data_IF_722027035137
#
_entry.id   IF_722027035137
#
_cell.length_a   1.000
_cell.length_b   1.000
_cell.length_c   1.000
_cell.angle_alpha   90.00
_cell.angle_beta   90.00
_cell.angle_gamma   90.00
#
_symmetry.space_group_name_H-M   'P 1'
#
loop_
_entity.id
_entity.type
_entity.pdbx_description
1 polymer ?
#
# COMPACT_ATOMS: atom_id res chain seq x y z
N UNK A 1 10.54 -5.10 4.94
CA UNK A 1 10.72 -4.84 3.90
C UNK A 1 12.01 -3.65 3.90
N UNK A 2 12.16 -2.47 4.76
CA UNK A 2 13.64 -2.01 5.29
C UNK A 2 14.63 -2.38 5.18
N UNK A 3 14.74 -3.56 5.16
CA UNK A 3 16.29 -4.36 5.58
C UNK A 3 16.32 -5.02 3.58
N UNK A 4 15.43 -5.38 3.31
CA UNK A 4 15.16 -5.74 1.36
C UNK A 4 15.65 -4.68 0.59
N UNK A 5 14.78 -3.83 0.96
CA UNK A 5 15.04 -2.25 0.03
C UNK A 5 16.51 -1.82 0.00
N UNK A 6 17.06 -1.67 1.22
CA UNK A 6 18.60 -1.64 1.89
C UNK A 6 19.27 -2.59 0.75
N UNK A 7 19.47 -4.05 0.80
CA UNK A 7 19.83 -4.71 0.24
C UNK A 7 19.86 -4.58 -0.86
N UNK A 8 18.49 -4.07 -1.94
CA UNK A 8 18.71 -3.71 -3.44
C UNK A 8 19.57 -2.60 -3.32
N UNK A 9 19.12 -1.11 -2.58
CA UNK A 9 19.89 -0.22 -3.22
C UNK A 9 21.66 -0.28 -2.84
N UNK A 10 21.87 -1.24 -2.11
CA UNK A 10 23.75 -1.54 -1.77
C UNK A 10 23.85 -2.22 -3.24
N UNK A 11 23.31 -3.13 -3.94
CA UNK A 11 23.38 -3.89 -4.77
C UNK A 11 23.47 -2.92 -6.06
N UNK A 12 22.65 -2.15 -6.42
CA UNK A 12 22.56 -1.41 -6.94
C UNK A 12 23.65 -0.05 -7.21
N UNK A 13 24.11 0.03 -5.75
CA UNK A 13 25.00 0.93 -5.97
C UNK A 13 26.72 0.19 -6.13
N UNK A 14 26.78 -0.61 -6.02
CA UNK A 14 28.02 -1.72 -6.32
C UNK A 14 27.83 -1.85 -7.77
N UNK A 15 26.63 -2.10 -8.42
CA UNK A 15 26.55 -2.34 -10.05
C UNK A 15 27.13 -0.37 -10.48
N UNK A 16 26.80 0.17 -9.91
CA UNK A 16 26.72 1.60 -10.42
C UNK A 16 28.33 2.00 -10.58
N UNK A 17 29.24 1.54 -9.32
CA UNK A 17 30.90 1.23 -9.38
C UNK A 17 31.01 0.61 -10.36
N UNK A 18 30.91 -0.85 -10.28
CA UNK A 18 31.21 -1.61 -11.21
C UNK A 18 31.17 -1.41 -12.86
N UNK A 19 29.76 -0.79 -13.41
CA UNK A 19 29.66 0.22 -14.44
C UNK A 19 30.76 0.83 -14.63
N UNK A 20 31.46 1.85 -13.72
CA UNK A 20 31.85 2.96 -13.99
C UNK A 20 33.20 2.70 -14.41
N UNK A 21 33.79 1.38 -14.12
CA UNK A 21 35.21 0.57 -13.83
C UNK A 21 34.98 -0.16 -15.15
N UNK A 22 34.09 -0.30 -15.96
CA UNK A 22 34.03 -0.96 -17.28
C UNK A 22 33.56 -2.32 -16.89
N UNK A 23 33.31 -3.00 -15.97
CA UNK A 23 33.14 -4.41 -15.09
C UNK A 23 31.29 -4.92 -15.06
N UNK A 24 30.98 -4.12 -15.89
CA UNK A 24 29.29 -4.46 -16.34
C UNK A 24 29.39 -5.34 -16.99
N UNK A 25 28.26 -6.22 -15.99
CA UNK A 25 27.15 -7.94 -16.89
C UNK A 25 26.05 -7.23 -17.38
N UNK A 26 25.50 -6.55 -17.90
CA UNK A 26 24.62 -6.00 -17.91
C UNK A 26 23.55 -5.83 -17.05
N UNK A 27 22.13 -4.88 -17.58
CA UNK A 27 21.02 -4.29 -15.94
C UNK A 27 20.91 -5.64 -15.54
N UNK A 28 20.86 -5.62 -13.66
CA UNK A 28 19.82 -6.33 -13.25
C UNK A 28 18.68 -6.66 -13.62
N UNK A 29 17.68 -7.10 -13.08
CA UNK A 29 16.19 -7.24 -13.28
C UNK A 29 15.88 -6.54 -12.55
N UNK A 30 15.17 -5.67 -12.50
CA UNK A 30 14.80 -4.79 -11.21
C UNK A 30 13.13 -5.10 -11.00
N UNK A 31 12.21 -5.78 -11.80
CA UNK A 31 11.28 -6.08 -11.37
C UNK A 31 10.96 -6.54 -9.97
N UNK A 32 9.65 -6.12 -9.22
CA UNK A 32 9.32 -7.04 -8.14
C UNK A 32 7.63 -7.42 -8.13
N UNK A 33 8.36 -8.13 -7.07
CA UNK A 33 6.59 -8.55 -6.77
C UNK A 33 6.41 -7.85 -4.73
N UNK A 34 5.20 -7.35 -4.40
CA UNK A 34 5.15 -6.80 -3.34
C UNK A 34 3.48 -7.04 -3.02
N UNK A 35 4.14 -8.15 -1.38
CA UNK A 35 2.67 -8.96 -0.82
C UNK A 35 2.29 -8.59 0.55
N UNK A 36 1.13 -8.61 1.42
CA UNK A 36 0.69 -8.41 2.57
C UNK A 36 -0.74 -7.51 2.32
N UNK A 37 -1.15 -7.67 3.48
CA UNK A 37 -2.85 -7.01 3.71
C UNK A 37 -2.38 -5.68 3.19
N UNK A 38 -3.76 -5.36 3.65
CA UNK A 38 -4.36 -4.01 2.96
C UNK A 38 -3.86 -2.88 3.71
N UNK A 39 -3.21 -1.82 3.48
CA UNK A 39 -2.77 -0.56 4.40
C UNK A 39 -1.25 -0.73 5.21
N UNK A 40 -0.80 -2.00 4.20
CA UNK A 40 0.53 -2.50 4.99
C UNK A 40 1.67 -1.25 4.14
N UNK A 41 1.26 -0.32 3.05
CA UNK A 41 2.26 0.34 2.56
C UNK A 41 2.67 0.31 1.21
N UNK A 42 2.29 -0.57 0.63
CA UNK A 42 2.81 -1.51 -0.41
C UNK A 42 3.28 -0.08 -1.52
N UNK A 43 2.27 0.65 -1.86
CA UNK A 43 1.89 1.82 -3.24
C UNK A 43 3.10 3.56 -2.15
N UNK A 44 3.02 3.05 -1.12
CA UNK A 44 3.93 4.46 -0.44
C UNK A 44 5.04 3.89 -1.00
N UNK A 45 5.52 2.69 -0.64
CA UNK A 45 7.15 1.92 -0.83
C UNK A 45 7.54 1.90 -2.26
N UNK A 46 6.81 1.75 -3.20
CA UNK A 46 6.87 1.74 -4.82
C UNK A 46 7.03 2.90 -5.46
N UNK A 47 6.34 4.02 -4.69
CA UNK A 47 6.87 5.53 -4.72
C UNK A 47 8.27 5.86 -4.45
N UNK A 48 8.60 5.80 -3.35
CA UNK A 48 9.87 5.62 -2.39
C UNK A 48 11.02 4.60 -3.57
N UNK A 49 10.57 3.85 -4.19
CA UNK A 49 11.56 2.84 -4.78
C UNK A 49 11.66 3.64 -6.25
N UNK A 50 10.65 4.48 -7.12
CA UNK A 50 10.75 4.64 -8.23
C UNK A 50 11.81 6.01 -8.10
N UNK A 51 11.55 6.79 -6.96
CA UNK A 51 12.50 7.72 -6.51
C UNK A 51 14.09 7.52 -6.23
N UNK A 52 14.19 6.12 -5.23
CA UNK A 52 15.76 5.73 -5.27
C UNK A 52 16.30 5.10 -6.78
N UNK A 53 15.34 4.61 -7.83
CA UNK A 53 15.78 3.66 -8.85
C UNK A 53 16.35 5.27 -9.46
N UNK A 54 15.35 6.24 -9.72
CA UNK A 54 15.72 7.73 -10.65
C UNK A 54 17.38 7.99 -10.22
N UNK A 55 17.11 8.32 -8.59
CA UNK A 55 18.42 8.62 -7.97
C UNK A 55 19.63 8.19 -8.22
N UNK A 56 19.28 6.50 -8.49
CA UNK A 56 20.46 5.76 -8.88
C UNK A 56 20.86 5.06 -10.66
N UNK A 57 19.82 6.34 -10.85
CA UNK A 57 20.03 6.29 -12.66
C UNK A 57 19.73 4.76 -13.14
N UNK A 58 18.80 4.10 -12.84
CA UNK A 58 18.16 3.09 -13.35
C UNK A 58 16.92 2.96 -14.12
N UNK A 59 16.11 4.42 -13.73
CA UNK A 59 14.93 4.82 -14.22
C UNK A 59 15.54 5.98 -15.10
N UNK A 60 15.05 6.65 -16.12
CA UNK A 60 14.93 8.07 -16.88
C UNK A 60 14.69 9.35 -15.69
N UNK A 61 13.27 8.65 -15.21
CA UNK A 61 12.32 9.70 -14.46
C UNK A 61 11.92 9.14 -13.35
N UNK A 62 11.54 9.27 -11.98
CA UNK A 62 10.98 8.93 -10.87
C UNK A 62 9.87 8.78 -10.37
N UNK A 63 9.00 8.78 -11.78
CA UNK A 63 7.37 8.19 -11.36
C UNK A 63 6.92 7.24 -11.38
N UNK A 64 5.66 6.99 -10.69
CA UNK A 64 4.89 6.22 -10.35
C UNK A 64 3.62 5.96 -11.04
N UNK A 65 3.28 5.11 -12.37
CA UNK A 65 1.88 5.03 -12.65
C UNK A 65 1.52 3.43 -11.86
N UNK A 66 0.22 4.10 -11.13
CA UNK A 66 -0.30 2.89 -10.76
C UNK A 66 -1.56 2.55 -11.17
N UNK A 67 -2.00 1.59 -11.58
CA UNK A 67 -3.18 0.76 -11.89
C UNK A 67 -3.71 -0.33 -11.28
N UNK A 68 -4.43 -0.90 -12.17
CA UNK A 68 -5.35 -1.98 -11.19
C UNK A 68 -6.04 -2.70 -13.15
N UNK A 69 -6.16 -4.01 -12.77
CA UNK A 69 -6.87 -4.62 -13.72
C UNK A 69 -7.64 -4.15 -15.01
N UNK A 70 -8.62 -2.59 -14.26
CA UNK A 70 -9.02 -2.25 -15.02
C UNK A 70 -8.98 -1.16 -15.85
N UNK A 71 -7.64 -0.76 -15.57
CA UNK A 71 -7.11 0.43 -16.09
C UNK A 71 -5.87 -0.74 -17.17
N UNK A 72 -6.07 -2.12 -17.29
CA UNK A 72 -5.20 -2.71 -18.35
C UNK A 72 -5.94 -3.41 -18.88
N UNK A 73 -7.16 -3.94 -18.65
CA UNK A 73 -7.70 -5.28 -19.68
C UNK A 73 -8.84 -4.09 -19.99
N UNK A 74 -9.04 -4.58 -21.55
CA UNK A 74 -10.68 -4.23 -22.58
C UNK A 74 -11.50 -4.45 -22.24
N UNK A 75 -13.11 -4.02 -22.29
CA UNK A 75 -14.33 -4.60 -21.55
C UNK A 75 -14.36 -5.63 -23.52
N UNK A 76 -13.82 -5.05 -24.71
CA UNK A 76 -14.37 -6.26 -25.71
C UNK A 76 -13.22 -6.50 -26.05
N UNK A 77 -13.20 -7.51 -27.10
CA UNK A 77 -12.46 -7.76 -28.09
C UNK A 77 -11.10 -7.04 -28.90
N UNK A 78 -9.82 -7.00 -28.60
CA UNK A 78 -9.11 -6.11 -29.29
C UNK A 78 -9.17 -4.86 -28.94
N UNK A 79 -9.46 -4.67 -27.65
CA UNK A 79 -9.28 -3.32 -26.57
C UNK A 79 -8.50 -3.67 -25.67
N UNK A 80 -7.72 -4.78 -25.38
CA UNK A 80 -6.75 -5.04 -24.58
C UNK A 80 -5.57 -4.45 -24.57
N UNK A 81 -5.07 -4.92 -25.37
CA UNK A 81 -3.97 -4.38 -26.25
C UNK A 81 -3.38 -2.99 -26.36
N UNK A 82 -4.34 -2.36 -27.05
CA UNK A 82 -3.90 -0.90 -26.96
C UNK A 82 -4.09 -0.18 -25.84
N UNK A 83 -5.35 -0.87 -24.69
CA UNK A 83 -5.30 -0.07 -23.35
C UNK A 83 -3.75 -0.29 -22.50
N UNK A 84 -3.42 -1.83 -22.49
CA UNK A 84 -2.35 -2.12 -22.34
C UNK A 84 -1.29 -1.52 -22.73
N UNK A 85 -0.70 -1.32 -24.19
CA UNK A 85 0.32 -0.48 -24.31
C UNK A 85 0.52 0.83 -23.97
N UNK A 86 -0.78 1.16 -23.82
CA UNK A 86 -0.84 3.00 -23.68
C UNK A 86 -0.61 3.10 -22.13
N UNK A 87 -1.17 2.56 -21.29
CA UNK A 87 -0.33 2.49 -19.74
C UNK A 87 1.30 2.38 -19.69
N UNK A 88 1.73 1.06 -20.28
CA UNK A 88 3.22 0.71 -20.32
C UNK A 88 3.78 2.11 -21.04
N UNK A 89 3.59 2.79 -22.05
CA UNK A 89 3.72 4.27 -22.68
C UNK A 89 3.78 4.90 -21.93
N UNK A 90 2.73 4.94 -20.48
CA UNK A 90 2.59 6.80 -19.89
C UNK A 90 3.72 5.70 -18.16
N UNK A 91 4.30 4.69 -18.09
CA UNK A 91 5.30 3.95 -17.34
C UNK A 91 6.76 4.33 -17.65
N UNK A 92 6.96 4.16 -18.86
CA UNK A 92 8.24 4.38 -19.81
C UNK A 92 9.59 5.15 -18.53
N UNK A 93 10.50 5.13 -18.37
CA UNK A 93 11.53 5.66 -18.07
C UNK A 93 11.17 5.88 -16.58
N UNK A 94 9.83 4.95 -15.54
CA UNK A 94 9.91 5.25 -14.46
C UNK A 94 9.41 3.79 -14.04
N UNK A 95 8.48 3.45 -12.89
CA UNK A 95 7.32 2.74 -12.31
C UNK A 95 6.10 2.57 -12.62
N UNK A 96 5.77 0.96 -13.30
CA UNK A 96 4.45 0.32 -13.81
C UNK A 96 4.58 0.03 -12.23
N UNK A 97 3.56 0.19 -11.42
CA UNK A 97 2.38 -0.38 -10.13
C UNK A 97 1.66 -0.67 -10.42
N UNK A 98 1.33 -2.10 -9.90
CA UNK A 98 0.02 -3.09 -10.92
C UNK A 98 -0.48 -3.66 -9.26
N UNK A 99 -2.36 -2.59 -8.68
CA UNK A 99 -2.23 -2.98 -7.35
C UNK A 99 -2.81 -4.25 -7.97
N UNK A 100 -3.22 -5.35 -7.17
CA UNK A 100 -3.97 -6.57 -7.00
C UNK A 100 -3.76 -7.31 -8.34
N UNK A 101 -2.95 -7.76 -8.83
CA UNK A 101 -2.03 -7.73 -10.40
C UNK A 101 -2.82 -9.43 -10.35
N UNK A 102 -3.40 -10.20 -9.70
CA UNK A 102 -3.61 -12.00 -9.27
C UNK A 102 -5.27 -11.68 -10.47
N UNK A 103 -5.80 -10.47 -10.24
CA UNK A 103 -7.10 -10.01 -10.93
C UNK A 103 -6.49 -10.01 -12.51
N UNK A 104 -5.54 -9.87 -13.28
CA UNK A 104 -5.19 -9.76 -14.64
C UNK A 104 -5.20 -11.29 -14.85
N UNK A 105 -5.30 -12.36 -14.45
CA UNK A 105 -5.26 -13.96 -14.60
C UNK A 105 -7.28 -14.22 -13.88
N UNK A 106 -8.10 -14.78 -14.58
CA UNK A 106 -8.76 -15.08 -14.33
C UNK A 106 -9.30 -16.63 -15.07
N UNK A 107 -8.66 -17.76 -14.73
CA UNK A 107 -9.39 -18.64 -15.13
C UNK A 107 -10.41 -19.71 -15.60
N UNK A 108 -11.69 -19.05 -14.28
CA UNK A 108 -12.61 -19.43 -14.34
C UNK A 108 -13.44 -18.78 -15.63
N UNK A 109 -12.71 -17.64 -16.36
CA UNK A 109 -13.66 -17.48 -17.47
C UNK A 109 -13.05 -16.73 -18.85
N UNK A 110 -13.16 -18.23 -19.85
CA UNK A 110 -12.69 -18.71 -20.60
C UNK A 110 -12.92 -17.38 -22.32
N UNK A 111 -13.07 -16.69 -21.83
CA UNK A 111 -13.62 -15.01 -22.53
C UNK A 111 -12.74 -13.99 -21.90
N UNK A 112 -11.58 -14.38 -21.09
CA UNK A 112 -11.28 -13.28 -19.63
C UNK A 112 -9.76 -12.59 -20.88
N UNK A 113 -9.87 -12.00 -21.22
CA UNK A 113 -9.04 -10.96 -22.02
C UNK A 113 -7.67 -10.30 -21.10
N UNK A 114 -7.40 -10.90 -19.86
CA UNK A 114 -6.04 -10.63 -19.17
C UNK A 114 -4.79 -11.23 -19.35
N UNK A 115 -5.24 -12.55 -20.19
CA UNK A 115 -3.92 -13.53 -20.45
C UNK A 115 -3.22 -12.34 -22.26
N UNK A 116 -4.00 -12.19 -22.35
CA UNK A 116 -3.34 -10.62 -23.61
C UNK A 116 -2.52 -9.65 -22.60
N UNK A 117 -2.85 -9.00 -21.83
CA UNK A 117 -2.33 -7.93 -21.13
C UNK A 117 -1.02 -8.35 -20.51
N UNK A 118 -1.32 -9.41 -19.93
CA UNK A 118 0.02 -10.77 -19.03
C UNK A 118 0.89 -11.13 -20.21
N UNK A 119 0.96 -11.34 -21.30
CA UNK A 119 1.89 -11.58 -22.73
C UNK A 119 2.26 -10.35 -22.93
N UNK A 120 1.56 -9.13 -22.97
CA UNK A 120 2.19 -7.98 -23.82
C UNK A 120 3.34 -7.58 -22.51
N UNK A 121 2.86 -7.07 -21.16
CA UNK A 121 3.72 -6.94 -19.83
C UNK A 121 4.99 -8.22 -19.75
N UNK A 122 5.07 -9.36 -19.89
CA UNK A 122 6.43 -9.96 -19.86
C UNK A 122 7.30 -9.63 -21.46
N UNK A 123 6.72 -9.69 -22.36
CA UNK A 123 7.49 -8.76 -23.40
C UNK A 123 7.71 -7.62 -23.37
N UNK A 124 7.56 -6.75 -22.93
CA UNK A 124 7.58 -5.74 -22.15
C UNK A 124 8.42 -5.47 -21.48
N UNK A 125 8.19 -6.37 -20.26
CA UNK A 125 8.98 -6.27 -19.29
C UNK A 125 11.14 -7.26 -19.24
N UNK A 126 11.00 -8.24 -20.59
CA UNK A 126 12.54 -8.20 -21.10
C UNK A 126 13.21 -6.57 -21.93
N UNK A 127 12.01 -6.58 -22.86
CA UNK A 127 12.73 -5.62 -23.89
C UNK A 127 12.94 -4.44 -23.29
N UNK A 128 12.66 -3.91 -22.19
CA UNK A 128 12.26 -2.54 -21.45
C UNK A 128 13.32 -2.57 -20.02
N UNK A 129 13.79 -3.51 -19.89
CA UNK A 129 14.31 -3.88 -18.31
C UNK A 129 15.32 -2.98 -18.27
N UNK A 130 15.36 -1.91 -19.12
CA UNK A 130 16.64 -1.03 -18.89
C UNK A 130 15.45 0.98 -18.36
N UNK A 131 14.45 0.57 -18.87
CA UNK A 131 13.82 2.17 -19.06
C UNK A 131 12.62 1.72 -18.48
N UNK A 132 12.17 -0.13 -17.50
CA UNK A 132 10.46 0.06 -17.14
C UNK A 132 10.79 -0.46 -15.67
N UNK A 133 10.83 -0.71 -14.62
CA UNK A 133 10.15 -1.07 -13.39
C UNK A 133 9.18 -1.97 -13.39
N UNK A 134 8.47 -2.87 -13.44
CA UNK A 134 7.21 -3.06 -13.09
C UNK A 134 7.23 -4.19 -11.44
N UNK A 135 6.29 -3.70 -10.56
CA UNK A 135 5.88 -3.67 -9.22
C UNK A 135 4.58 -4.18 -9.38
N UNK A 136 5.08 -5.84 -9.45
CA UNK A 136 3.10 -6.33 -9.18
C UNK A 136 3.07 -6.28 -7.51
N UNK A 137 1.52 -6.18 -7.32
CA UNK A 137 1.65 -6.15 -5.89
C UNK A 137 -0.11 -7.11 -5.62
N UNK A 138 0.03 -7.61 -3.78
CA UNK A 138 -1.17 -8.24 -3.94
C UNK A 138 -1.60 -9.03 -2.50
N UNK A 139 -2.20 -9.42 -2.36
CA UNK A 139 -2.46 -10.63 -1.05
C UNK A 139 -1.79 -11.91 -1.47
N UNK A 140 -0.70 -12.03 -0.32
CA UNK A 140 0.48 -13.58 -0.84
C UNK A 140 -0.24 -14.56 -1.07
N UNK A 141 -0.94 -15.13 -0.83
CA UNK A 141 -1.67 -16.59 -0.96
C UNK A 141 -2.15 -15.85 -2.20
N UNK A 142 -2.77 -15.25 -3.02
CA UNK A 142 -3.26 -14.52 -4.41
C UNK A 142 -1.86 -14.76 -5.30
N UNK A 143 -1.20 -13.96 -4.61
CA UNK A 143 -0.01 -13.58 -5.93
C UNK A 143 0.56 -15.02 -5.97
N UNK A 144 0.86 -15.96 -4.83
CA UNK A 144 1.74 -17.18 -5.30
C UNK A 144 0.52 -18.18 -6.03
N UNK A 145 -0.69 -18.09 -5.82
CA UNK A 145 -1.64 -18.99 -7.22
C UNK A 145 -0.97 -18.24 -8.23
N UNK A 146 -1.60 -16.70 -8.36
CA UNK A 146 -0.99 -16.39 -10.15
C UNK A 146 -0.24 -16.50 -10.47
N UNK A 147 1.38 -16.50 -9.86
CA UNK A 147 2.60 -16.84 -10.10
C UNK A 147 3.03 -18.63 -10.26
N UNK A 148 2.15 -19.05 -9.76
CA UNK A 148 2.04 -20.92 -10.06
C UNK A 148 1.23 -21.01 -11.70
N UNK A 149 0.22 -20.18 -11.58
CA UNK A 149 -0.81 -20.57 -13.16
C UNK A 149 0.03 -19.39 -14.08
N UNK A 150 1.21 -18.82 -13.79
CA UNK A 150 2.16 -17.95 -14.54
C UNK A 150 3.27 -18.09 -14.59
N UNK A 151 4.20 -18.83 -14.94
CA UNK A 151 5.70 -18.83 -14.23
C UNK A 151 6.59 -17.77 -15.17
N UNK A 152 5.91 -17.83 -16.27
CA UNK A 152 6.86 -16.32 -17.38
C UNK A 152 6.85 -15.25 -16.15
N UNK A 153 5.52 -15.08 -15.89
CA UNK A 153 5.96 -13.64 -14.92
C UNK A 153 7.09 -14.00 -13.65
N UNK A 154 6.68 -14.71 -13.14
CA UNK A 154 7.52 -15.81 -12.20
C UNK A 154 9.17 -15.57 -12.31
N UNK A 155 9.76 -16.06 -13.18
CA UNK A 155 11.00 -16.03 -14.09
C UNK A 155 11.30 -14.68 -14.09
N UNK A 156 10.65 -13.73 -14.30
CA UNK A 156 11.09 -12.17 -14.38
C UNK A 156 10.89 -11.75 -13.10
N UNK A 157 10.22 -11.88 -11.96
CA UNK A 157 10.60 -11.46 -11.35
C UNK A 157 11.28 -11.38 -10.01
N UNK A 158 12.43 -10.42 -10.08
CA UNK A 158 13.59 -10.80 -8.85
C UNK A 158 13.68 -11.05 -7.58
N UNK A 159 12.84 -9.81 -6.93
CA UNK A 159 12.74 -9.25 -5.78
C UNK A 159 11.23 -9.60 -5.14
N UNK A 160 11.14 -10.43 -4.08
CA UNK A 160 9.97 -10.56 -3.30
C UNK A 160 10.14 -10.28 -2.14
N UNK A 161 8.85 -8.85 -2.14
CA UNK A 161 9.23 -7.87 -0.39
C UNK A 161 7.55 -8.52 0.03
N UNK A 162 7.94 -9.06 1.09
CA UNK A 162 6.50 -9.07 1.67
C UNK A 162 6.46 -8.13 2.98
N UNK A 163 5.44 -7.49 2.97
CA UNK A 163 4.81 -6.35 3.62
C UNK A 163 3.71 -7.09 5.05
N UNK A 164 4.55 -7.32 6.27
CA UNK A 164 3.57 -8.02 7.50
C UNK A 164 2.82 -6.86 7.72
N UNK A 165 1.61 -7.21 8.58
CA UNK A 165 0.93 -6.25 9.17
C UNK A 165 1.45 -5.35 10.17
N UNK A 166 1.24 -4.55 10.68
CA UNK A 166 2.02 -3.31 11.72
C UNK A 166 1.65 -3.60 12.80
N UNK A 167 2.45 -3.65 13.90
CA UNK A 167 2.76 -3.84 14.93
C UNK A 167 1.66 -2.72 15.54
N UNK A 168 0.98 -2.79 16.99
CA UNK A 168 0.04 -1.84 17.34
C UNK A 168 1.01 -0.63 17.35
N UNK A 169 2.10 -0.40 18.12
CA UNK A 169 3.02 0.83 18.28
C UNK A 169 3.38 1.70 16.88
N UNK A 170 3.72 0.74 16.30
CA UNK A 170 4.23 1.23 15.07
C UNK A 170 3.00 2.02 14.25
N UNK A 171 1.57 1.68 13.96
CA UNK A 171 0.28 1.97 14.33
C UNK A 171 0.23 3.29 14.99
N UNK A 172 0.03 3.29 15.96
CA UNK A 172 0.33 4.42 16.73
C UNK A 172 1.53 5.47 16.31
N UNK A 173 2.86 4.86 16.02
CA UNK A 173 3.65 6.05 15.21
C UNK A 173 2.82 6.55 13.58
N UNK A 174 2.47 5.88 13.14
CA UNK A 174 1.80 5.72 11.47
C UNK A 174 0.85 7.15 12.08
N UNK A 175 -0.43 6.94 12.80
CA UNK A 175 -1.08 7.92 13.29
C UNK A 175 -0.40 9.35 13.71
N UNK A 176 0.58 9.74 14.13
CA UNK A 176 1.29 10.63 14.55
C UNK A 176 1.67 11.71 13.34
N UNK A 177 2.13 10.80 12.74
CA UNK A 177 2.62 11.07 11.02
C UNK A 177 1.68 11.67 10.09
N UNK A 178 0.73 10.65 9.85
CA UNK A 178 -0.45 11.04 9.17
C UNK A 178 -0.79 12.50 9.85
N UNK A 179 -1.58 12.42 11.46
CA UNK A 179 -1.29 13.76 11.73
C UNK A 179 -0.85 14.91 11.35
N UNK A 180 0.75 14.87 11.60
CA UNK A 180 1.51 15.86 11.26
C UNK A 180 1.44 16.41 10.27
N UNK A 181 1.12 15.56 8.85
CA UNK A 181 0.73 15.98 7.67
C UNK A 181 -0.40 17.16 7.04
N UNK A 182 -0.90 17.03 8.57
CA UNK A 182 -2.29 17.50 7.79
C UNK A 182 -2.40 18.85 8.88
N UNK A 183 -1.00 18.99 9.77
CA UNK A 183 -1.07 20.12 11.26
C UNK A 183 -1.92 19.79 12.75
N UNK A 184 -2.35 18.13 12.52
CA UNK A 184 -2.72 17.81 13.87
C UNK A 184 -1.86 17.09 14.58
N UNK A 185 -2.21 16.94 15.76
CA UNK A 185 -1.67 16.28 17.19
C UNK A 185 -2.48 15.75 18.06
N UNK A 186 -1.97 14.67 18.99
CA UNK A 186 -3.22 14.09 19.28
C UNK A 186 -2.25 15.08 21.16
N UNK A 187 -3.64 15.22 21.98
CA UNK A 187 -3.25 15.35 23.98
C UNK A 187 -2.80 13.80 24.34
N UNK A 188 -2.06 13.91 25.05
CA UNK A 188 -0.97 12.97 25.96
C UNK A 188 -2.48 12.10 26.52
N UNK A 189 -3.60 11.97 26.46
CA UNK A 189 -4.73 11.45 26.93
C UNK A 189 -5.37 11.13 25.73
N UNK A 190 -5.17 11.62 24.58
CA UNK A 190 -5.45 11.41 23.14
C UNK A 190 -4.69 10.36 22.59
N UNK A 191 -3.66 10.08 22.85
CA UNK A 191 -2.92 9.30 22.36
C UNK A 191 -3.03 7.84 23.05
N UNK A 192 -2.65 8.17 24.23
CA UNK A 192 -3.18 6.81 25.25
C UNK A 192 -4.34 6.35 24.96
N UNK A 193 -5.42 7.02 24.63
CA UNK A 193 -6.65 6.38 23.94
C UNK A 193 -7.23 5.78 22.85
N UNK A 194 -6.07 6.50 21.89
CA UNK A 194 -5.81 6.03 20.37
C UNK A 194 -5.05 4.96 20.44
N UNK A 195 -4.19 4.66 21.78
CA UNK A 195 -3.65 3.49 21.22
C UNK A 195 -4.53 2.02 22.11
N UNK A 196 -5.52 2.41 22.75
CA UNK A 196 -6.63 1.27 23.34
C UNK A 196 -7.17 1.01 22.21
N UNK A 197 -7.81 2.08 21.27
CA UNK A 197 -8.90 1.85 20.25
C UNK A 197 -7.75 1.14 18.87
N UNK A 198 -6.55 1.39 18.33
CA UNK A 198 -5.89 0.09 18.20
C UNK A 198 -5.93 -1.45 18.19
N UNK A 199 -5.42 -1.26 20.07
CA UNK A 199 -5.53 -2.33 20.06
C UNK A 199 -7.05 -3.47 20.04
N UNK A 200 -8.33 -2.74 20.63
CA UNK A 200 -9.27 -3.59 20.30
C UNK A 200 -9.52 -3.32 18.53
N UNK A 201 -9.21 -2.74 17.93
CA UNK A 201 -9.65 -2.61 16.79
C UNK A 201 -8.79 -3.51 15.80
N UNK A 202 -7.39 -3.93 16.00
CA UNK A 202 -7.07 -5.13 15.70
C UNK A 202 -7.64 -6.74 16.02
N UNK A 203 -8.29 -6.56 16.57
CA UNK A 203 -8.68 -7.65 17.19
C UNK A 203 -10.63 -7.87 16.23
N UNK A 204 -10.62 -7.02 15.71
CA UNK A 204 -12.20 -6.64 14.61
C UNK A 204 -11.87 -7.21 13.52
N UNK A 205 -12.99 -7.75 12.99
CA UNK A 205 -13.04 -8.33 11.43
C UNK A 205 -12.33 -6.93 10.71
N UNK A 206 -12.19 -7.11 9.24
CA UNK A 206 -11.97 -6.35 8.28
C UNK A 206 -10.63 -5.29 9.04
N UNK A 207 -9.97 -5.23 9.62
CA UNK A 207 -8.85 -4.69 9.95
C UNK A 207 -8.16 -4.41 8.74
N UNK A 208 -7.58 -3.69 8.41
CA UNK A 208 -6.67 -2.86 7.51
C UNK A 208 -5.45 -2.11 7.53
N UNK A 209 -4.44 -2.33 8.70
CA UNK A 209 -3.50 -1.32 8.86
C UNK A 209 -3.48 -0.31 8.85
N UNK A 210 -2.56 0.50 8.16
CA UNK A 210 -2.66 1.72 8.12
C UNK A 210 -4.11 2.75 7.55
N UNK A 211 -4.59 2.07 6.84
CA UNK A 211 -6.02 2.19 6.00
C UNK A 211 -7.45 2.38 7.12
N UNK A 212 -7.04 1.63 8.20
CA UNK A 212 -7.78 1.75 9.33
C UNK A 212 -7.65 3.00 10.15
N UNK A 213 -6.35 2.96 10.42
CA UNK A 213 -6.01 4.07 11.25
C UNK A 213 -6.29 5.39 10.52
N UNK A 214 -6.22 5.64 9.84
CA UNK A 214 -6.78 7.00 8.30
C UNK A 214 -7.84 7.18 8.62
N UNK A 215 -8.57 6.24 8.45
CA UNK A 215 -10.41 6.41 9.03
C UNK A 215 -10.68 6.51 10.02
N UNK A 216 -10.26 5.96 11.37
CA UNK A 216 -10.19 5.89 12.43
C UNK A 216 -9.78 7.84 13.04
N UNK A 217 -8.71 8.16 12.71
CA UNK A 217 -8.33 9.71 12.19
C UNK A 217 -9.26 10.82 11.63
N UNK A 218 -9.87 10.44 10.52
CA UNK A 218 -10.91 11.19 9.90
C UNK A 218 -12.21 11.16 10.39
N UNK A 219 -12.74 10.38 11.02
CA UNK A 219 -13.95 10.13 12.41
C UNK A 219 -13.60 10.65 13.63
N UNK A 220 -12.48 10.62 13.96
CA UNK A 220 -12.22 11.63 15.49
C UNK A 220 -11.80 12.90 15.08
N UNK A 221 -11.43 13.40 13.70
CA UNK A 221 -11.38 14.73 13.43
C UNK A 221 -12.89 15.41 13.20
N UNK A 222 -13.72 14.58 12.29
CA UNK A 222 -15.44 15.00 12.34
C UNK A 222 -15.78 15.01 14.39
N UNK A 223 -15.49 14.28 14.93
CA UNK A 223 -15.72 14.17 16.11
C UNK A 223 -15.45 15.72 17.28
N UNK A 224 -14.54 16.04 16.52
CA UNK A 224 -13.64 17.45 17.29
C UNK A 224 -14.08 18.56 16.94
N UNK A 225 -14.46 18.34 15.50
CA UNK A 225 -15.12 19.41 14.40
C UNK A 225 -16.28 19.78 15.44
N UNK A 226 -17.67 18.55 15.56
CA UNK A 226 -18.57 18.94 16.35
C UNK A 226 -18.50 19.16 17.90
N UNK A 227 -17.94 18.67 18.63
CA UNK A 227 -17.34 19.50 19.77
C UNK A 227 -17.15 20.55 20.09
N UNK A 228 -15.99 21.37 19.09
CA UNK A 228 -15.75 22.52 19.44
C UNK A 228 -16.79 23.41 18.57
N UNK A 229 -17.97 23.28 17.74
CA UNK A 229 -18.83 23.52 17.16
C UNK A 229 -20.05 23.76 17.86
N UNK A 230 -20.67 22.69 18.66
CA UNK A 230 -21.78 22.53 19.62
C UNK A 230 -21.03 23.22 21.47
N UNK A 231 -19.44 23.56 20.97
CA UNK A 231 -19.17 24.23 22.47
C UNK A 231 -19.52 25.72 23.05
N UNK A 232 -19.86 26.12 24.40
CA UNK A 232 -19.80 27.11 24.62
C UNK A 232 -18.40 28.17 24.21
N UNK A 233 -17.15 28.01 24.04
CA UNK A 233 -16.55 29.07 24.25
C UNK A 233 -16.59 29.75 23.01
N UNK A 234 -16.39 30.96 23.06
CA UNK A 234 -16.63 32.18 22.16
C UNK A 234 -15.49 32.79 21.63
N UNK A 235 -14.41 31.96 21.80
CA UNK A 235 -13.00 31.88 20.73
C UNK A 235 -12.40 30.93 20.56
N UNK A 236 -12.27 30.01 19.55
CA UNK A 236 -11.01 29.01 19.14
C UNK A 236 -9.59 29.34 19.44
N UNK A 237 -9.12 28.63 20.21
CA UNK A 237 -7.47 29.07 20.10
C UNK A 237 -7.22 28.38 18.97
N UNK A 238 -5.84 28.47 18.41
CA UNK A 238 -4.82 27.32 17.44
C UNK A 238 -4.71 25.89 17.93
N UNK A 239 -4.34 25.69 19.58
CA UNK A 239 -4.30 24.61 20.18
C UNK A 239 -5.60 23.65 20.07
N UNK A 240 -7.01 24.24 20.25
CA UNK A 240 -8.34 23.88 20.27
C UNK A 240 -8.33 23.28 18.85
N UNK A 241 -7.99 23.84 17.71
CA UNK A 241 -8.10 23.45 16.43
C UNK A 241 -7.34 22.28 15.67
N UNK A 242 -6.25 22.03 15.84
CA UNK A 242 -5.47 20.95 15.86
C UNK A 242 -5.33 19.89 16.94
N UNK A 243 -5.88 20.15 18.05
CA UNK A 243 -5.57 18.53 19.23
C UNK A 243 -6.72 18.05 19.08
N UNK A 244 -6.55 16.56 18.79
CA UNK A 244 -7.39 15.60 19.20
C UNK A 244 -7.43 14.94 20.64
N UNK A 245 -8.47 14.90 21.68
CA UNK A 245 -8.57 14.97 22.70
C UNK A 245 -9.27 13.53 22.58
N UNK A 246 -8.75 13.12 24.04
CA UNK A 246 -9.30 11.35 24.71
C UNK A 246 -10.71 11.03 24.10
N UNK A 247 -11.58 12.26 23.96
CA UNK A 247 -13.47 12.52 24.26
C UNK A 247 -13.52 12.15 22.69
N UNK A 248 -12.88 12.54 21.60
CA UNK A 248 -12.88 12.65 19.93
C UNK A 248 -12.31 11.06 19.67
N UNK A 249 -11.82 10.47 20.37
CA UNK A 249 -11.31 8.71 20.19
C UNK A 249 -12.19 7.75 21.12
N UNK A 250 -12.63 7.76 21.90
CA UNK A 250 -13.25 7.12 22.78
C UNK A 250 -14.80 6.97 22.57
N UNK A 251 -15.10 8.21 21.82
CA UNK A 251 -16.12 8.26 21.49
C UNK A 251 -16.71 7.28 19.87
N UNK A 252 -15.85 6.33 19.65
CA UNK A 252 -15.77 5.24 18.66
C UNK A 252 -16.48 4.55 19.22
N UNK A 253 -17.22 3.77 18.27
CA UNK A 253 -18.26 2.29 18.36
C UNK A 253 -17.81 1.22 18.83
N UNK A 254 -16.31 1.27 18.54
CA UNK A 254 -15.03 -0.11 18.92
C UNK A 254 -14.85 -0.08 20.63
N UNK A 255 -15.10 1.03 20.80
CA UNK A 255 -15.11 0.83 21.99
C UNK A 255 -16.42 0.38 23.24
N UNK A 256 -17.53 0.22 22.46
CA UNK A 256 -19.23 0.34 22.72
C UNK A 256 -19.17 -0.99 22.45
N UNK A 257 -18.91 -1.78 21.34
CA UNK A 257 -18.31 -3.33 20.91
C UNK A 257 -17.92 -4.23 22.01
N UNK A 258 -16.96 -3.62 22.36
CA UNK A 258 -16.44 -4.35 23.17
C UNK A 258 -16.48 -4.11 25.30
N UNK A 259 -17.36 -3.48 25.35
CA UNK A 259 -18.31 -3.75 26.62
C UNK A 259 -19.63 -4.64 26.25
N UNK A 260 -19.87 -5.01 25.35
CA UNK A 260 -21.01 -5.57 25.37
C UNK A 260 -20.84 -7.49 25.27
N UNK A 261 -19.25 -7.67 24.55
CA UNK A 261 -18.72 -8.83 24.78
C UNK A 261 -18.52 -9.18 26.09
N UNK A 262 -18.26 -8.24 27.08
CA UNK A 262 -17.84 -8.58 28.60
C UNK A 262 -18.81 -9.16 29.71
N UNK A 263 -20.21 -8.75 28.96
CA UNK A 263 -21.36 -9.44 29.83
C UNK A 263 -21.78 -10.84 29.49
N UNK A 264 -21.53 -11.56 30.61
CA UNK A 264 -21.99 -12.97 30.98
C UNK A 264 -23.72 -13.27 30.55
N UNK A 265 -23.81 -13.74 29.39
CA UNK A 265 -25.26 -14.44 29.04
C UNK A 265 -25.89 -14.76 30.26
N UNK A 266 -26.42 -13.84 30.97
CA UNK A 266 -27.31 -14.75 32.43
C UNK A 266 -28.55 -15.47 31.12
N UNK A 267 -28.33 -16.72 30.61
CA UNK A 267 -29.67 -17.04 30.43
C UNK A 267 -30.33 -17.84 31.50
N UNK A 268 -31.37 -16.64 32.09
CA UNK A 268 -32.66 -17.30 32.93
C UNK A 268 -33.18 -18.33 32.12
N UNK A 269 -32.94 -19.11 32.79
CA UNK A 269 -33.99 -20.58 32.26
C UNK A 269 -35.03 -20.45 33.14
N UNK A 270 -36.19 -20.12 31.84
CA UNK A 270 -37.60 -20.91 32.60
C UNK A 270 -38.25 -22.31 31.85
#
# INVERSE_FOLDING_TARGET
VKTRIRETAALLLVDRVRKRLGLSAGAPSLHMCFTGNPGTGKTTVALRMAEILHRLGYVREGHLVSVTRDDLVGQYIGHTAPKTKEVIKKAMGGVLFIDEAYYLYKPENERDYGAESIEILLQTMENNRDDLVVILAGYKDRMDKFFHSNPGMRSRIAHHIDFPDYAPDELVSISKLMLESQNYCFSAAGEEAFGKYIHLRMKSEHFANARSVRNALDRARLRQANRLFSGTKKSLSKTDLITLEAEDILASRVFLESTSDNEPNLKVKK
#
